data_IF_474978167893
#
_entry.id   IF_474978167893
#
_cell.length_a   1.000
_cell.length_b   1.000
_cell.length_c   1.000
_cell.angle_alpha   90.00
_cell.angle_beta   90.00
_cell.angle_gamma   90.00
#
_symmetry.space_group_name_H-M   'P 1'
#
loop_
_entity.id
_entity.type
_entity.pdbx_description
1 polymer ?
#
# COMPACT_ATOMS: atom_id res chain seq x y z
N UNK A 1 14.34 6.03 0.51
CA UNK A 1 14.89 6.31 -0.98
C UNK A 1 14.60 5.21 -2.02
N UNK A 2 13.77 5.22 -3.15
CA UNK A 2 14.13 4.30 -4.20
C UNK A 2 15.16 4.51 -5.02
N UNK A 3 15.28 3.15 -5.55
CA UNK A 3 16.86 2.34 -6.52
C UNK A 3 15.74 1.65 -7.21
N UNK A 4 16.43 1.33 -8.57
CA UNK A 4 15.86 0.25 -9.43
C UNK A 4 17.56 0.03 -9.94
N UNK A 5 17.51 -1.24 -10.17
CA UNK A 5 18.75 -1.97 -10.67
C UNK A 5 18.57 -2.95 -11.75
N UNK A 6 19.48 -2.90 -13.06
CA UNK A 6 19.17 -3.54 -13.68
C UNK A 6 20.37 -5.00 -13.41
N UNK A 7 20.15 -6.12 -13.54
CA UNK A 7 20.62 -6.86 -13.31
C UNK A 7 21.64 -7.40 -14.90
N UNK A 8 21.77 -7.03 -16.20
CA UNK A 8 22.21 -7.11 -17.13
C UNK A 8 23.79 -6.05 -17.19
N UNK A 9 23.70 -5.11 -15.99
CA UNK A 9 24.81 -4.50 -15.84
C UNK A 9 26.07 -5.14 -15.04
N UNK A 10 27.23 -4.87 -15.72
CA UNK A 10 28.05 -5.90 -15.58
C UNK A 10 29.08 -5.25 -14.15
N UNK A 11 28.29 -5.95 -13.17
CA UNK A 11 28.93 -5.71 -11.41
C UNK A 11 29.04 -4.21 -11.43
N UNK A 12 28.96 -3.47 -12.03
CA UNK A 12 28.71 -1.96 -11.52
C UNK A 12 27.51 -1.83 -10.11
N UNK A 13 28.46 -1.55 -8.82
CA UNK A 13 27.25 -1.61 -7.52
C UNK A 13 26.32 -0.54 -7.81
N UNK A 14 26.15 0.41 -9.08
CA UNK A 14 25.40 1.75 -9.49
C UNK A 14 23.83 1.48 -10.07
N UNK A 15 22.97 2.10 -8.63
CA UNK A 15 22.00 1.88 -9.00
C UNK A 15 21.25 2.64 -10.55
N UNK A 16 20.51 1.70 -11.69
CA UNK A 16 20.37 2.70 -12.96
C UNK A 16 19.06 4.01 -12.48
N UNK A 17 18.45 3.56 -11.60
CA UNK A 17 17.93 5.21 -11.03
C UNK A 17 17.90 5.27 -9.78
N UNK A 18 17.91 6.22 -9.14
CA UNK A 18 17.75 6.58 -7.54
C UNK A 18 16.59 7.74 -7.40
N UNK A 19 16.10 8.22 -6.37
CA UNK A 19 15.02 8.99 -6.50
C UNK A 19 14.84 9.04 -5.11
N UNK A 20 14.40 10.15 -4.26
CA UNK A 20 13.80 10.31 -3.24
C UNK A 20 12.37 10.79 -3.45
N UNK A 21 11.27 9.48 -3.45
CA UNK A 21 9.98 9.37 -3.35
C UNK A 21 9.06 10.22 -2.13
N UNK A 22 10.07 9.68 -0.97
CA UNK A 22 9.23 10.37 -0.08
C UNK A 22 10.12 11.03 0.84
N UNK A 23 9.50 11.18 1.88
CA UNK A 23 10.17 12.28 2.96
C UNK A 23 10.90 12.00 4.32
N UNK A 24 10.20 10.53 4.48
CA UNK A 24 10.76 9.46 5.41
C UNK A 24 11.31 8.27 4.83
N UNK A 25 11.14 7.23 5.71
CA UNK A 25 11.49 5.69 5.24
C UNK A 25 10.74 5.41 4.45
N UNK A 26 11.09 4.47 3.40
CA UNK A 26 9.90 3.93 2.39
C UNK A 26 9.96 2.31 2.72
N UNK A 27 8.52 1.53 3.10
CA UNK A 27 9.15 0.10 3.79
C UNK A 27 8.13 -0.65 2.90
N UNK A 28 7.45 -0.33 1.89
CA UNK A 28 7.02 -1.57 0.93
C UNK A 28 6.84 -0.27 -0.61
N UNK A 29 7.25 -1.53 -1.20
CA UNK A 29 6.55 -0.91 -2.65
C UNK A 29 6.21 -2.04 -3.79
N UNK A 30 5.13 -1.40 -4.46
CA UNK A 30 4.28 -3.09 -5.73
C UNK A 30 4.54 -2.59 -7.23
N UNK A 31 4.73 -3.41 -8.25
CA UNK A 31 4.51 -3.41 -9.54
C UNK A 31 2.84 -3.21 -9.86
N UNK A 32 2.75 -2.50 -10.63
CA UNK A 32 0.87 -2.75 -11.14
C UNK A 32 1.28 -3.76 -12.26
N UNK A 33 0.45 -4.05 -12.21
CA UNK A 33 0.44 -5.45 -13.40
C UNK A 33 0.16 -5.75 -14.88
N UNK A 34 -0.81 -4.56 -14.52
CA UNK A 34 -1.60 -3.83 -15.72
C UNK A 34 -1.00 -3.03 -16.50
N UNK A 35 -0.21 -1.95 -15.63
CA UNK A 35 0.05 -0.85 -16.28
C UNK A 35 2.15 -1.52 -15.84
N UNK A 36 2.75 -1.41 -16.94
CA UNK A 36 4.29 -1.61 -16.58
C UNK A 36 5.02 -0.43 -16.01
N UNK A 37 4.78 0.95 -16.41
CA UNK A 37 5.12 2.28 -15.93
C UNK A 37 4.62 2.55 -14.31
N UNK A 38 3.78 1.44 -14.14
CA UNK A 38 3.18 2.38 -12.48
C UNK A 38 3.40 1.58 -11.15
N UNK A 39 4.37 2.50 -10.29
CA UNK A 39 4.38 1.48 -9.15
C UNK A 39 3.84 2.53 -7.50
N UNK A 40 3.44 1.78 -6.55
CA UNK A 40 2.98 2.32 -5.51
C UNK A 40 4.36 1.96 -4.17
N UNK A 41 4.40 3.40 -3.46
CA UNK A 41 5.13 2.73 -2.51
C UNK A 41 4.26 3.46 -0.91
N UNK A 42 4.85 2.62 0.34
CA UNK A 42 4.05 3.14 1.60
C UNK A 42 5.58 3.29 2.06
N UNK A 43 5.38 4.40 2.94
CA UNK A 43 6.13 5.00 3.63
C UNK A 43 5.84 5.47 5.11
N UNK A 44 7.13 5.95 5.62
CA UNK A 44 6.66 5.81 7.65
C UNK A 44 6.10 7.63 7.65
N UNK A 45 5.97 8.30 6.17
CA UNK A 45 5.26 9.38 6.13
C UNK A 45 3.92 9.31 5.73
N UNK A 46 3.46 8.24 6.36
CA UNK A 46 2.16 7.83 6.43
C UNK A 46 1.07 7.81 4.89
N UNK A 47 1.96 7.97 4.06
CA UNK A 47 1.44 7.87 2.68
C UNK A 47 1.81 7.39 1.94
N UNK A 48 0.80 6.58 0.91
CA UNK A 48 0.95 5.93 -0.12
C UNK A 48 1.41 6.59 -1.78
N UNK A 49 2.51 6.66 -2.00
CA UNK A 49 2.64 7.54 -3.01
C UNK A 49 2.58 6.47 -4.27
N UNK A 50 2.06 7.14 -5.19
CA UNK A 50 1.75 6.61 -6.86
C UNK A 50 2.76 7.15 -7.68
N UNK A 51 3.83 6.68 -8.16
CA UNK A 51 4.76 7.37 -9.20
C UNK A 51 4.51 6.37 -10.51
N UNK A 52 4.80 7.31 -11.99
CA UNK A 52 5.64 6.90 -12.77
C UNK A 52 6.88 6.54 -12.97
N UNK A 53 7.24 5.59 -13.49
CA UNK A 53 9.20 5.14 -13.14
C UNK A 53 9.68 5.82 -14.42
N UNK A 54 9.21 6.15 -15.52
CA UNK A 54 9.73 6.85 -16.15
C UNK A 54 9.98 8.72 -16.01
N UNK A 55 9.10 8.80 -14.73
CA UNK A 55 9.14 9.68 -14.52
C UNK A 55 9.34 10.02 -12.68
N UNK A 56 10.14 9.35 -11.82
CA UNK A 56 9.92 9.16 -10.89
C UNK A 56 10.14 10.91 -10.08
N UNK A 57 10.22 12.03 -10.71
CA UNK A 57 10.69 13.09 -10.10
C UNK A 57 9.38 13.81 -9.64
N UNK A 58 8.41 13.30 -10.24
CA UNK A 58 7.28 13.68 -9.67
C UNK A 58 6.31 12.80 -9.54
N UNK A 59 5.77 12.65 -8.15
CA UNK A 59 4.97 12.00 -7.04
C UNK A 59 3.56 12.09 -8.43
N UNK A 60 2.63 11.08 -8.93
CA UNK A 60 1.43 11.19 -9.59
C UNK A 60 0.30 11.33 -8.95
N UNK A 61 -0.39 11.23 -7.64
CA UNK A 61 -1.16 11.31 -6.31
C UNK A 61 -0.19 10.29 -5.06
N UNK A 62 -0.74 11.07 -3.84
CA UNK A 62 -0.61 10.89 -2.89
C UNK A 62 -1.71 10.41 -2.07
N UNK A 63 -1.92 8.97 -1.20
CA UNK A 63 -3.15 8.60 -0.42
C UNK A 63 -2.99 8.56 1.03
N UNK A 64 -3.41 9.55 1.23
CA UNK A 64 -3.32 10.44 2.92
C UNK A 64 -4.53 9.90 3.48
N UNK A 65 -4.54 8.85 3.78
CA UNK A 65 -5.82 8.65 4.96
C UNK A 65 -5.20 7.58 6.40
N UNK A 66 -3.95 6.79 5.93
CA UNK A 66 -3.43 6.44 7.15
C UNK A 66 -3.35 7.34 8.35
N UNK A 67 -2.84 6.71 9.14
CA UNK A 67 -2.53 7.78 10.97
C UNK A 67 -1.29 7.60 11.31
N UNK A 68 -0.80 6.78 10.71
CA UNK A 68 0.52 6.08 11.47
C UNK A 68 1.69 5.46 10.00
N UNK A 69 3.02 5.31 10.13
CA UNK A 69 3.38 4.30 9.05
C UNK A 69 2.77 3.30 8.23
N UNK A 70 3.15 3.54 6.98
CA UNK A 70 2.24 2.35 5.59
C UNK A 70 3.48 1.52 5.75
N UNK A 71 2.66 0.02 6.50
CA UNK A 71 3.89 -0.67 6.44
C UNK A 71 4.15 -1.76 5.19
N UNK A 72 3.09 -1.96 4.35
CA UNK A 72 2.82 -2.51 2.90
C UNK A 72 1.88 -2.08 2.42
N UNK A 73 1.82 -2.33 0.62
CA UNK A 73 1.02 -1.92 -0.27
C UNK A 73 1.13 -2.93 -0.82
N UNK A 74 -0.44 -3.12 -1.91
CA UNK A 74 -0.16 -4.45 -2.57
C UNK A 74 -1.22 -3.92 -3.96
N UNK A 75 -0.90 -3.97 -5.04
CA UNK A 75 -1.93 -4.16 -5.91
C UNK A 75 -2.90 -5.53 -5.92
N UNK A 76 -4.07 -4.98 -6.36
CA UNK A 76 -5.12 -5.92 -6.49
C UNK A 76 -4.42 -6.61 -7.88
N UNK A 77 -4.21 -8.12 -7.98
CA UNK A 77 -5.05 -9.05 -9.17
C UNK A 77 -5.99 -8.97 -9.76
N UNK A 78 -6.90 -8.77 -9.77
CA UNK A 78 -8.35 -8.34 -10.34
C UNK A 78 -8.38 -6.91 -10.92
N UNK A 79 -7.79 -5.84 -10.90
CA UNK A 79 -7.80 -4.34 -11.52
C UNK A 79 -6.96 -3.85 -10.94
N UNK A 80 -6.86 -3.25 -12.19
CA UNK A 80 -5.88 -2.21 -12.69
C UNK A 80 -5.50 -0.92 -11.81
N UNK A 81 -6.64 -0.64 -11.65
CA UNK A 81 -7.05 0.91 -10.45
C UNK A 81 -6.95 0.59 -8.98
N UNK A 82 -7.48 -1.03 -8.46
CA UNK A 82 -7.43 -1.13 -7.05
C UNK A 82 -6.16 -1.84 -6.48
N UNK A 83 -5.78 -1.25 -5.05
CA UNK A 83 -4.93 -1.92 -4.34
C UNK A 83 -5.36 -1.76 -3.10
N UNK A 84 -4.57 -2.12 -2.10
CA UNK A 84 -4.57 -2.20 -0.66
C UNK A 84 -3.16 -1.78 0.28
N UNK A 85 -3.42 -1.23 0.94
CA UNK A 85 -2.49 -1.11 2.17
C UNK A 85 -2.59 -1.12 3.70
N UNK A 86 -1.51 -1.55 4.18
CA UNK A 86 -1.30 -1.69 6.15
C UNK A 86 -0.66 -0.51 6.30
N UNK A 87 -1.09 -0.44 7.87
CA UNK A 87 -0.43 0.58 8.83
C UNK A 87 -0.18 -0.02 9.94
N UNK A 88 0.94 0.40 10.78
CA UNK A 88 0.86 0.62 12.14
C UNK A 88 -0.48 1.04 12.81
N UNK A 89 -1.39 2.02 12.22
CA UNK A 89 -2.18 2.52 12.39
C UNK A 89 -3.51 1.44 12.72
N UNK A 90 -3.25 0.13 12.20
CA UNK A 90 -4.29 -0.99 13.09
C UNK A 90 -5.20 -1.26 11.98
N UNK A 91 -5.15 -0.14 10.52
CA UNK A 91 -6.01 -0.22 9.25
C UNK A 91 -5.61 -1.13 7.94
N UNK A 92 -6.35 -1.80 7.71
CA UNK A 92 -5.83 -2.01 6.01
C UNK A 92 -6.70 -1.11 5.35
N UNK A 93 -6.62 -0.35 4.23
CA UNK A 93 -7.42 0.48 3.76
C UNK A 93 -7.47 -0.07 2.23
N UNK A 94 -8.49 -0.27 1.35
CA UNK A 94 -8.68 -0.68 0.00
C UNK A 94 -9.19 0.99 -0.94
N UNK A 95 -8.59 1.17 -1.78
CA UNK A 95 -8.28 2.28 -2.46
C UNK A 95 -8.58 1.41 -4.42
N UNK A 96 -9.42 2.66 -4.87
CA UNK A 96 -9.22 2.72 -6.20
C UNK A 96 -9.28 4.12 -7.00
N UNK A 97 -7.91 3.97 -7.60
CA UNK A 97 -7.83 5.24 -8.40
C UNK A 97 -8.87 5.62 -9.36
N UNK A 98 -9.55 5.27 -9.43
CA UNK A 98 -10.59 5.76 -10.81
C UNK A 98 -11.82 6.67 -9.83
N UNK A 99 -11.23 6.90 -8.07
CA UNK A 99 -12.26 7.78 -7.56
C UNK A 99 -11.50 8.79 -7.36
N UNK A 100 -10.21 8.76 -7.40
CA UNK A 100 -9.38 10.31 -7.53
C UNK A 100 -10.26 11.52 -7.77
N UNK A 101 -10.35 12.80 -6.99
CA UNK A 101 -10.99 13.55 -6.98
C UNK A 101 -12.45 13.72 -7.55
N UNK A 102 -13.18 12.31 -7.24
CA UNK A 102 -14.49 12.23 -7.48
C UNK A 102 -15.14 13.18 -6.53
N UNK A 103 -16.22 13.72 -7.13
CA UNK A 103 -17.18 14.45 -6.49
C UNK A 103 -17.86 14.29 -4.74
N UNK A 104 -17.79 14.89 -3.79
CA UNK A 104 -18.61 14.13 -2.79
C UNK A 104 -18.89 15.31 -1.88
N UNK A 105 -19.82 15.14 -1.17
CA UNK A 105 -20.20 16.14 -0.04
C UNK A 105 -19.46 16.48 0.76
N UNK A 106 -19.71 17.07 1.90
CA UNK A 106 -18.93 17.62 2.86
C UNK A 106 -18.93 16.87 3.52
N UNK A 107 -20.08 15.95 4.37
CA UNK A 107 -20.33 15.03 5.04
C UNK A 107 -19.15 14.00 4.89
N UNK A 108 -19.29 13.09 3.60
CA UNK A 108 -18.09 12.39 3.13
C UNK A 108 -16.95 12.52 2.88
N UNK A 109 -16.41 14.32 2.67
CA UNK A 109 -15.16 14.43 2.69
C UNK A 109 -14.84 14.97 4.34
N UNK A 110 -15.47 14.78 5.78
CA UNK A 110 -15.14 14.20 6.43
C UNK A 110 -14.31 12.79 6.80
N UNK A 111 -14.79 11.85 6.41
CA UNK A 111 -14.95 10.67 6.55
C UNK A 111 -13.56 10.02 5.55
N UNK A 112 -13.58 10.38 4.43
CA UNK A 112 -11.31 10.86 3.86
C UNK A 112 -11.96 11.02 2.62
N UNK A 113 -10.88 10.31 1.70
CA UNK A 113 -10.65 10.63 -0.07
C UNK A 113 -11.64 10.06 -0.53
N UNK A 114 -12.19 10.27 -1.40
CA UNK A 114 -13.12 9.70 -1.96
C UNK A 114 -12.36 8.62 -2.84
N UNK A 115 -11.40 8.06 -3.21
CA UNK A 115 -10.29 7.01 -3.29
C UNK A 115 -10.25 6.13 -1.77
N UNK A 116 -11.13 6.02 -1.35
CA UNK A 116 -10.54 5.72 -0.05
C UNK A 116 -11.92 4.92 -0.04
N UNK A 117 -12.12 3.59 -0.59
CA UNK A 117 -13.32 2.65 -0.61
C UNK A 117 -13.81 1.81 0.98
N UNK A 118 -12.83 1.35 1.18
CA UNK A 118 -12.85 0.34 2.32
C UNK A 118 -11.83 0.59 3.44
N UNK A 119 -12.40 0.52 4.93
CA UNK A 119 -11.36 0.79 5.71
C UNK A 119 -11.60 -0.68 6.93
N UNK A 120 -11.06 -1.52 7.04
CA UNK A 120 -10.77 -2.79 7.83
C UNK A 120 -10.39 -2.38 9.18
N UNK A 121 -11.16 -2.25 9.78
CA UNK A 121 -11.10 -1.96 11.88
C UNK A 121 -10.65 -3.09 12.18
N UNK A 122 -10.34 -4.45 11.93
CA UNK A 122 -10.81 -5.66 12.62
C UNK A 122 -9.18 -6.00 13.68
N UNK A 123 -8.26 -5.54 13.22
CA UNK A 123 -7.02 -5.79 13.52
C UNK A 123 -6.78 -4.83 14.89
N UNK A 124 -6.81 -6.03 16.33
CA UNK A 124 -6.39 -5.02 17.16
C UNK A 124 -5.08 -4.29 17.95
N UNK A 125 -4.17 -4.77 16.66
CA UNK A 125 -2.27 -5.06 16.82
C UNK A 125 -2.56 -4.42 15.22
N UNK A 126 -0.80 -3.65 15.43
CA UNK A 126 -0.34 -3.53 14.12
C UNK A 126 -0.03 -4.61 13.11
N UNK A 127 -0.56 -4.45 11.84
CA UNK A 127 -0.97 -5.16 10.77
C UNK A 127 0.81 -5.37 10.16
N UNK A 128 1.58 -6.46 9.98
CA UNK A 128 2.21 -6.95 9.39
C UNK A 128 3.09 -7.08 8.47
N UNK A 129 1.59 -7.52 7.57
CA UNK A 129 1.56 -8.27 6.42
C UNK A 129 -0.17 -8.54 5.69
N UNK A 130 0.03 -8.45 4.42
CA UNK A 130 -1.14 -8.71 3.79
C UNK A 130 -1.11 -9.21 2.46
N UNK A 131 -1.43 -10.23 1.76
CA UNK A 131 -1.70 -10.76 0.89
C UNK A 131 -3.00 -11.10 -0.08
N UNK A 132 -3.17 -10.68 -1.29
CA UNK A 132 -4.63 -10.69 -1.92
C UNK A 132 -4.64 -12.27 -2.32
N UNK A 133 -5.24 -12.77 -1.98
CA UNK A 133 -5.63 -14.32 -2.66
C UNK A 133 -5.82 -14.07 -4.35
N UNK A 134 -4.81 -15.08 -5.19
CA UNK A 134 -4.85 -15.34 -6.02
C UNK A 134 -6.19 -15.06 -7.67
N UNK A 135 -6.75 -15.75 -6.90
CA UNK A 135 -8.10 -16.83 -8.00
C UNK A 135 -9.41 -15.81 -6.97
N UNK A 136 -9.57 -15.32 -5.89
CA UNK A 136 -10.61 -14.84 -5.23
C UNK A 136 -10.33 -13.02 -4.87
N UNK A 137 -11.18 -12.50 -4.90
CA UNK A 137 -11.64 -11.44 -4.84
C UNK A 137 -11.35 -11.29 -2.24
N UNK A 138 -10.56 -11.90 -1.83
CA UNK A 138 -10.42 -11.90 -0.63
C UNK A 138 -8.86 -11.42 -0.27
N UNK A 139 -8.55 -10.72 0.44
CA UNK A 139 -7.31 -10.26 1.32
C UNK A 139 -7.26 -10.92 3.02
N UNK A 140 -6.20 -11.62 2.91
CA UNK A 140 -5.90 -12.11 4.22
C UNK A 140 -4.35 -11.16 4.59
N UNK A 141 -4.65 -10.86 5.95
CA UNK A 141 -3.95 -10.09 6.64
C UNK A 141 -3.58 -10.25 7.90
N UNK A 142 -2.47 -10.06 8.85
CA UNK A 142 -1.85 -10.57 9.67
C UNK A 142 -1.31 -9.89 10.85
N UNK A 143 -2.28 -9.56 12.42
CA UNK A 143 -0.89 -8.30 13.22
C UNK A 143 -0.37 -9.34 13.81
N UNK A 144 0.91 -8.44 14.41
CA UNK A 144 1.40 -8.91 15.61
C UNK A 144 0.71 -9.57 16.83
N UNK A 145 0.59 -10.60 17.07
CA UNK A 145 0.19 -10.73 18.84
C UNK A 145 0.96 -10.97 19.65
N UNK A 146 1.34 -10.54 20.62
CA UNK A 146 2.05 -10.44 21.52
C UNK A 146 2.03 -11.19 23.04
N UNK A 147 0.69 -11.67 22.82
CA UNK A 147 -0.02 -12.35 23.80
C UNK A 147 0.45 -14.06 24.13
N UNK A 148 1.83 -13.64 24.67
CA UNK A 148 2.09 -15.08 25.36
C UNK A 148 1.65 -15.89 26.39
N UNK A 149 0.63 -16.24 25.84
CA UNK A 149 -0.06 -17.41 26.74
C UNK A 149 -0.13 -18.91 25.59
N UNK A 150 1.26 -19.65 25.62
CA UNK A 150 1.00 -20.76 24.93
C UNK A 150 0.55 -21.06 23.79
N UNK A 151 0.12 -20.18 22.92
CA UNK A 151 -0.26 -20.64 21.61
C UNK A 151 0.16 -19.52 20.74
N UNK A 152 1.34 -20.10 20.14
CA UNK A 152 1.72 -18.54 18.97
C UNK A 152 0.76 -18.50 17.95
N UNK A 153 -0.39 -17.30 18.06
CA UNK A 153 -1.89 -17.65 17.61
C UNK A 153 -1.07 -16.09 16.86
N UNK A 154 -0.90 -16.44 15.19
CA UNK A 154 -0.87 -15.12 14.76
C UNK A 154 -2.49 -14.86 14.05
N UNK A 155 -2.80 -13.52 14.50
CA UNK A 155 -4.22 -13.41 13.75
C UNK A 155 -4.31 -12.95 12.75
N UNK A 156 -4.74 -13.99 11.98
CA UNK A 156 -5.29 -14.25 10.56
C UNK A 156 -6.81 -13.87 10.27
N UNK A 157 -6.95 -12.36 9.56
CA UNK A 157 -8.12 -11.93 9.30
C UNK A 157 -8.49 -12.48 7.70
N UNK A 158 -9.36 -13.07 7.69
CA UNK A 158 -9.95 -12.43 6.43
C UNK A 158 -11.16 -11.38 5.77
N UNK A 159 -10.64 -10.35 5.00
CA UNK A 159 -12.01 -9.78 3.98
C UNK A 159 -11.83 -10.26 3.17
N UNK A 160 -13.32 -10.25 3.07
CA UNK A 160 -14.32 -10.40 1.52
C UNK A 160 -13.44 -8.79 0.48
N UNK A 161 -12.91 -8.59 -0.62
CA UNK A 161 -13.08 -7.59 -0.44
C UNK A 161 -14.52 -7.18 -1.20
N UNK A 162 -14.93 -5.48 -1.49
CA UNK A 162 -16.01 -5.28 -2.21
C UNK A 162 -16.23 -4.88 -3.77
#
# INVERSE_FOLDING_TARGET
>A
MLKFWDSRMNGEMKAAFCSRVHNEGVNSLSFNQFCEYVILTGSDDHTVGLFDIRNLKHRLHSFDAHRDEVLDVNWSPYGETVFASSSRDKRLIIWDMTKINAPQSIAAAQEGPPEMIFIHGGHTNVIQDFSWHPHNQLIASVSANNELHNNLSTNIKIICSI
#
